data_IF_909469860177
#
_entry.id   IF_909469860177
#
_cell.length_a   1.000
_cell.length_b   1.000
_cell.length_c   1.000
_cell.angle_alpha   90.00
_cell.angle_beta   90.00
_cell.angle_gamma   90.00
#
_symmetry.space_group_name_H-M   'P 1'
#
loop_
_entity.id
_entity.type
_entity.pdbx_description
1 polymer ?
#
# COMPACT_ATOMS: atom_id res chain seq x y z
N UNK A 1 19.07 3.24 -13.35
CA UNK A 1 18.12 3.93 -13.46
C UNK A 1 17.34 3.90 -11.74
N UNK A 2 18.06 4.14 -10.73
CA UNK A 2 17.59 3.74 -9.76
C UNK A 2 17.32 5.07 -8.67
N UNK A 3 17.75 6.07 -9.57
CA UNK A 3 17.24 7.82 -9.14
C UNK A 3 15.89 7.85 -9.05
N UNK A 4 14.67 8.02 -10.15
CA UNK A 4 13.49 8.02 -10.15
C UNK A 4 12.52 7.27 -9.11
N UNK A 5 12.57 6.78 -8.63
CA UNK A 5 11.76 6.02 -7.32
C UNK A 5 12.20 6.62 -6.44
N UNK A 6 13.35 7.12 -5.93
CA UNK A 6 13.46 7.55 -4.46
C UNK A 6 12.89 8.91 -4.53
N UNK A 7 13.68 9.55 -5.26
CA UNK A 7 12.51 11.07 -5.52
C UNK A 7 11.07 11.08 -5.56
N UNK A 8 10.77 10.24 -5.61
CA UNK A 8 9.06 10.05 -6.29
C UNK A 8 8.37 10.09 -4.40
N UNK A 9 9.13 9.49 -3.83
CA UNK A 9 8.62 8.69 -2.74
C UNK A 9 8.96 10.15 -1.29
N UNK A 10 9.88 10.98 -1.82
CA UNK A 10 10.51 12.01 -1.08
C UNK A 10 9.34 13.48 -1.57
N UNK A 11 8.62 13.66 -1.96
CA UNK A 11 7.66 14.71 -2.73
C UNK A 11 5.98 14.41 -2.51
N UNK A 12 5.87 13.44 -1.90
CA UNK A 12 4.13 12.96 -1.77
C UNK A 12 3.70 14.35 -0.77
N UNK A 13 2.37 14.24 -1.09
CA UNK A 13 1.81 16.22 -0.19
C UNK A 13 0.87 14.98 1.23
N UNK A 14 0.60 15.66 2.22
CA UNK A 14 -0.31 15.14 3.12
C UNK A 14 -1.37 14.52 2.43
N UNK A 15 -2.42 15.66 1.42
CA UNK A 15 -3.36 15.04 1.11
C UNK A 15 -3.09 13.48 0.14
N UNK A 16 -2.19 13.40 -0.43
CA UNK A 16 -1.82 11.87 -0.82
C UNK A 16 -1.27 10.82 -0.18
N UNK A 17 -0.71 11.09 1.22
CA UNK A 17 -1.05 10.66 2.31
C UNK A 17 -1.91 9.88 2.56
N UNK A 18 -3.16 10.79 2.62
CA UNK A 18 -4.08 10.84 3.05
C UNK A 18 -5.45 9.94 2.38
N UNK A 19 -4.97 10.37 0.97
CA UNK A 19 -5.65 9.78 0.32
C UNK A 19 -5.36 7.76 0.39
N UNK A 20 -4.19 7.55 0.49
CA UNK A 20 -3.39 6.21 0.24
C UNK A 20 -3.94 5.74 1.55
N UNK A 21 -4.44 6.16 2.86
CA UNK A 21 -4.44 5.34 4.08
C UNK A 21 -5.96 5.32 4.15
N UNK A 22 -6.56 6.14 3.57
CA UNK A 22 -8.58 5.80 2.68
C UNK A 22 -8.57 4.60 2.30
N UNK A 23 -7.56 4.79 1.13
CA UNK A 23 -8.44 3.68 0.22
C UNK A 23 -7.57 1.92 0.80
N UNK A 24 -7.03 2.36 1.31
CA UNK A 24 -6.29 0.86 2.42
C UNK A 24 -7.30 0.61 3.33
N UNK A 25 -7.49 1.52 4.02
CA UNK A 25 -8.65 1.23 5.29
C UNK A 25 -9.74 0.94 4.59
N UNK A 26 -10.40 1.70 3.50
CA UNK A 26 -11.59 0.98 2.71
C UNK A 26 -11.31 -0.63 2.18
N UNK A 27 -10.34 -0.96 1.50
CA UNK A 27 -9.76 -2.14 1.36
C UNK A 27 -9.54 -3.52 2.22
N UNK A 28 -9.61 -2.86 3.77
CA UNK A 28 -9.52 -3.76 4.86
C UNK A 28 -10.83 -4.01 5.21
N UNK A 29 -11.71 -2.88 5.52
CA UNK A 29 -12.78 -3.01 5.84
C UNK A 29 -13.96 -3.72 4.78
N UNK A 30 -13.94 -3.59 3.69
CA UNK A 30 -14.42 -4.26 2.87
C UNK A 30 -14.36 -5.46 3.02
N UNK A 31 -13.54 -6.44 2.93
CA UNK A 31 -13.04 -7.61 3.72
C UNK A 31 -13.72 -7.90 4.89
N UNK A 32 -13.69 -7.35 5.61
CA UNK A 32 -13.55 -7.60 7.15
C UNK A 32 -15.35 -7.42 7.59
N UNK A 33 -16.22 -6.51 6.27
CA UNK A 33 -17.91 -6.59 6.74
C UNK A 33 -17.97 -8.25 5.60
N UNK A 34 -17.41 -8.59 5.31
CA UNK A 34 -17.36 -10.06 4.74
C UNK A 34 -17.04 -10.87 5.77
N UNK A 35 -16.01 -10.91 6.90
CA UNK A 35 -15.82 -11.91 7.90
C UNK A 35 -14.66 -12.25 7.52
N UNK A 36 -14.16 -12.01 6.08
CA UNK A 36 -12.58 -12.08 5.57
C UNK A 36 -11.53 -11.17 6.65
N UNK A 37 -10.82 -11.99 7.20
CA UNK A 37 -9.27 -11.39 7.59
C UNK A 37 -8.45 -11.67 6.34
N UNK A 38 -7.65 -10.78 5.89
CA UNK A 38 -7.20 -10.25 4.89
C UNK A 38 -5.59 -11.04 5.51
N UNK A 39 -4.56 -11.73 4.97
CA UNK A 39 -3.16 -12.16 5.15
C UNK A 39 -2.53 -11.57 5.78
N UNK A 40 -1.39 -11.91 6.75
CA UNK A 40 -0.71 -10.96 7.21
C UNK A 40 0.53 -10.59 6.46
N UNK A 41 0.73 -10.99 5.48
CA UNK A 41 2.21 -10.17 4.40
C UNK A 41 0.98 -9.17 3.55
N UNK A 42 -0.23 -9.26 2.96
CA UNK A 42 -1.09 -8.45 2.70
C UNK A 42 -1.16 -7.36 3.32
N UNK A 43 -1.47 -7.17 4.88
CA UNK A 43 -1.46 -6.09 5.41
C UNK A 43 -0.42 -5.07 5.66
N UNK A 44 0.72 -6.06 5.43
CA UNK A 44 2.69 -5.28 5.29
C UNK A 44 2.73 -5.06 4.32
N UNK A 45 2.80 -5.35 3.36
CA UNK A 45 2.39 -4.44 1.99
C UNK A 45 1.38 -3.49 2.19
N UNK A 46 0.19 -3.56 2.06
CA UNK A 46 -0.92 -2.07 2.20
C UNK A 46 -0.32 -1.15 3.05
N UNK A 47 0.01 -1.57 4.55
CA UNK A 47 0.56 -0.41 5.58
C UNK A 47 2.11 0.16 5.24
N UNK A 48 2.77 -0.64 4.32
CA UNK A 48 3.95 0.45 3.33
C UNK A 48 3.92 1.40 2.45
N UNK A 49 2.36 0.90 1.77
CA UNK A 49 2.03 1.57 0.48
C UNK A 49 1.38 2.92 1.37
N UNK A 50 0.61 2.61 2.40
CA UNK A 50 -0.28 3.85 2.96
C UNK A 50 0.68 4.88 3.80
N UNK A 51 1.76 3.96 3.96
CA UNK A 51 2.81 4.87 4.80
C UNK A 51 3.48 6.03 3.51
N UNK A 52 3.26 5.34 2.45
CA UNK A 52 4.40 5.77 1.06
C UNK A 52 5.85 5.37 1.15
N UNK A 53 6.43 4.23 1.98
CA UNK A 53 7.33 3.81 1.70
C UNK A 53 8.01 3.09 0.65
N UNK A 54 6.76 2.64 -0.14
CA UNK A 54 7.04 2.14 -1.62
C UNK A 54 5.87 2.84 -2.58
N UNK A 55 6.22 3.05 -3.96
CA UNK A 55 5.43 3.84 -4.62
C UNK A 55 4.24 2.38 -5.14
N UNK A 56 3.17 3.13 -5.98
CA UNK A 56 2.31 1.88 -6.50
C UNK A 56 2.58 1.05 -7.54
N UNK A 57 3.34 1.05 -8.10
CA UNK A 57 4.50 0.44 -9.26
C UNK A 57 4.93 -1.04 -8.34
N UNK A 58 5.59 -0.56 -7.25
CA UNK A 58 6.03 -1.27 -5.86
C UNK A 58 5.23 -1.92 -5.08
N UNK A 59 4.02 -1.86 -5.09
CA UNK A 59 2.89 -2.50 -4.22
C UNK A 59 2.36 -3.11 -5.46
N UNK A 60 2.19 -2.81 -6.27
CA UNK A 60 1.40 -3.83 -7.33
C UNK A 60 2.79 -5.34 -7.52
N UNK A 61 3.86 -4.99 -7.52
CA UNK A 61 4.90 -6.06 -7.72
C UNK A 61 5.08 -6.78 -6.64
N UNK A 62 4.84 -6.16 -5.41
CA UNK A 62 4.80 -7.20 -4.30
C UNK A 62 3.74 -8.00 -3.88
N UNK A 63 2.50 -6.94 -4.42
CA UNK A 63 1.13 -8.08 -4.11
C UNK A 63 1.17 -9.14 -5.04
N UNK A 64 1.55 -8.93 -6.93
CA UNK A 64 1.79 -10.58 -7.51
C UNK A 64 2.54 -11.58 -7.11
N UNK A 65 3.91 -10.93 -6.14
CA UNK A 65 4.84 -11.93 -5.83
C UNK A 65 4.47 -12.54 -4.48
N UNK A 66 3.56 -12.05 -3.84
CA UNK A 66 3.54 -12.55 -2.09
C UNK A 66 3.66 -13.91 -2.17
N UNK A 67 3.74 -14.59 -1.40
CA UNK A 67 3.31 -15.78 -0.39
C UNK A 67 2.50 -15.43 0.67
N UNK A 68 0.99 -16.07 0.51
CA UNK A 68 0.22 -16.21 1.15
C UNK A 68 -0.08 -17.52 1.84
#
# INVERSE_FOLDING_TARGET
>A
MLTKTTENLLSMTAEEFKKRRQTVDAAINTHAIEGIKLHSTTLKILEKYARGNISLEEFNTLMDNAKL
#
